data_IF_849655651774
#
_entry.id   IF_849655651774
#
_cell.length_a   1.000
_cell.length_b   1.000
_cell.length_c   1.000
_cell.angle_alpha   90.00
_cell.angle_beta   90.00
_cell.angle_gamma   90.00
#
_symmetry.space_group_name_H-M   'P 1'
#
loop_
_entity.id
_entity.type
_entity.pdbx_description
1 polymer ?
#
# COMPACT_ATOMS: atom_id res chain seq x y z
N UNK A 1 65.18 -26.18 -12.48
CA UNK A 1 64.14 -25.16 -13.41
C UNK A 1 63.17 -26.01 -14.35
N UNK A 2 61.99 -26.91 -13.77
CA UNK A 2 60.98 -27.84 -14.17
C UNK A 2 60.00 -27.78 -13.08
N UNK A 3 59.81 -26.73 -12.26
CA UNK A 3 59.07 -26.75 -11.20
C UNK A 3 57.85 -25.36 -11.41
N UNK A 4 58.63 -24.53 -12.23
CA UNK A 4 58.21 -22.97 -12.61
C UNK A 4 57.62 -22.70 -13.93
N UNK A 5 57.37 -24.09 -14.80
CA UNK A 5 56.38 -23.97 -15.73
C UNK A 5 55.15 -24.52 -15.21
N UNK A 6 54.72 -25.01 -14.45
CA UNK A 6 53.64 -25.62 -13.87
C UNK A 6 52.98 -24.58 -13.35
N UNK A 7 53.05 -23.43 -12.75
CA UNK A 7 52.11 -22.13 -12.27
C UNK A 7 51.81 -20.90 -13.25
N UNK A 8 52.43 -21.48 -14.48
CA UNK A 8 52.08 -20.35 -15.79
C UNK A 8 51.03 -20.58 -16.59
N UNK A 9 50.97 -22.26 -16.34
CA UNK A 9 49.99 -22.66 -17.20
C UNK A 9 48.29 -23.44 -16.42
N UNK A 10 48.48 -23.04 -15.23
CA UNK A 10 47.28 -22.55 -14.41
C UNK A 10 46.69 -21.82 -14.17
N UNK A 11 47.40 -20.26 -14.61
CA UNK A 11 47.35 -18.93 -14.32
C UNK A 11 46.45 -18.58 -15.75
N UNK A 12 46.84 -18.75 -16.26
CA UNK A 12 46.19 -19.08 -18.03
C UNK A 12 44.55 -19.54 -18.12
N UNK A 13 44.46 -20.74 -17.37
CA UNK A 13 42.98 -21.55 -17.44
C UNK A 13 42.24 -20.89 -16.71
N UNK A 14 42.61 -19.42 -15.38
CA UNK A 14 41.66 -19.14 -14.61
C UNK A 14 41.12 -18.20 -15.46
N UNK A 15 41.98 -17.41 -16.41
CA UNK A 15 41.59 -16.66 -17.14
C UNK A 15 40.63 -16.54 -18.42
N UNK A 16 40.81 -17.77 -18.92
CA UNK A 16 39.92 -18.54 -20.04
C UNK A 16 38.77 -18.46 -19.66
N UNK A 17 38.40 -18.66 -17.80
CA UNK A 17 36.78 -19.23 -17.48
C UNK A 17 36.40 -17.80 -17.55
N UNK A 18 36.62 -16.61 -17.77
CA UNK A 18 36.09 -15.23 -17.54
C UNK A 18 35.88 -14.52 -19.07
N UNK A 19 35.98 -15.85 -20.03
CA UNK A 19 35.87 -15.52 -21.48
C UNK A 19 34.54 -15.40 -22.00
N UNK A 20 33.94 -16.40 -20.80
CA UNK A 20 32.24 -16.64 -21.54
C UNK A 20 31.92 -15.44 -22.05
N UNK A 21 32.05 -15.25 -23.50
CA UNK A 21 31.04 -14.28 -23.87
C UNK A 21 29.94 -14.50 -22.85
N UNK A 22 29.67 -13.39 -22.37
CA UNK A 22 27.84 -13.05 -21.84
C UNK A 22 27.18 -13.09 -23.17
N UNK A 23 26.49 -14.35 -23.39
CA UNK A 23 25.18 -14.02 -24.62
C UNK A 23 24.57 -13.35 -24.02
N UNK A 24 24.86 -12.12 -23.89
CA UNK A 24 23.81 -10.84 -23.70
C UNK A 24 22.79 -11.62 -25.24
N UNK A 25 22.09 -12.47 -25.15
CA UNK A 25 21.05 -12.31 -25.72
C UNK A 25 20.38 -11.21 -24.70
N UNK A 26 20.90 -10.17 -25.35
CA UNK A 26 19.64 -8.75 -25.76
C UNK A 26 18.35 -9.33 -26.03
N UNK A 27 17.67 -9.73 -25.23
CA UNK A 27 15.92 -10.01 -24.90
C UNK A 27 15.63 -8.45 -25.58
N UNK A 28 15.41 -8.28 -26.62
CA UNK A 28 15.08 -6.86 -27.03
C UNK A 28 13.88 -6.13 -25.65
N UNK A 29 14.20 -5.05 -25.68
CA UNK A 29 13.12 -4.34 -24.23
C UNK A 29 11.45 -4.76 -24.96
N UNK A 30 11.22 -5.35 -23.71
CA UNK A 30 9.64 -5.48 -24.26
C UNK A 30 8.71 -4.35 -24.84
N UNK A 31 8.06 -4.68 -25.89
CA UNK A 31 7.56 -3.89 -26.59
C UNK A 31 6.16 -2.74 -25.51
N UNK A 32 6.53 -1.82 -25.88
CA UNK A 32 6.12 -0.91 -25.10
C UNK A 32 4.60 -0.62 -25.01
N UNK A 33 3.38 -0.62 -24.14
CA UNK A 33 2.09 -1.26 -24.21
C UNK A 33 1.36 0.20 -24.47
N UNK A 34 0.69 0.21 -25.64
CA UNK A 34 0.10 1.90 -25.69
C UNK A 34 -1.65 1.33 -24.67
N UNK A 35 -1.97 2.26 -23.61
CA UNK A 35 -3.23 1.91 -23.41
C UNK A 35 -4.75 2.05 -24.44
N UNK A 36 -4.29 2.95 -25.48
CA UNK A 36 -4.46 2.94 -26.31
C UNK A 36 -5.52 1.50 -27.74
N UNK A 37 -4.52 0.46 -27.73
CA UNK A 37 -3.95 -0.46 -28.18
C UNK A 37 -5.21 -1.83 -27.16
N UNK A 38 -6.17 -2.01 -26.71
CA UNK A 38 -7.27 -2.57 -26.10
C UNK A 38 -6.64 -4.03 -26.14
N UNK A 39 -6.54 -4.82 -27.16
CA UNK A 39 -5.88 -5.78 -27.79
C UNK A 39 -4.57 -6.27 -26.74
N UNK A 40 -3.53 -5.45 -26.84
CA UNK A 40 -2.50 -5.66 -26.72
C UNK A 40 -2.54 -5.30 -25.10
N UNK A 41 -2.86 -4.54 -24.54
CA UNK A 41 -2.92 -4.07 -23.28
C UNK A 41 -3.91 -5.21 -22.55
N UNK A 42 -5.18 -5.86 -22.98
CA UNK A 42 -5.82 -7.05 -22.65
C UNK A 42 -4.86 -8.53 -22.41
N UNK A 43 -3.51 -8.40 -23.32
CA UNK A 43 -3.23 -9.93 -23.27
C UNK A 43 -2.03 -9.62 -22.17
N UNK A 44 -1.56 -8.05 -21.88
CA UNK A 44 -0.42 -8.10 -20.71
C UNK A 44 -1.01 -7.64 -19.75
N UNK A 45 -2.17 -7.25 -19.35
CA UNK A 45 -2.47 -6.98 -18.25
C UNK A 45 -2.73 -7.81 -16.86
N UNK A 46 -2.58 -8.51 -16.14
CA UNK A 46 -3.38 -9.60 -15.21
C UNK A 46 -4.07 -8.87 -14.18
N UNK A 47 -5.52 -9.08 -14.02
CA UNK A 47 -6.20 -9.64 -13.26
C UNK A 47 -6.25 -10.43 -12.60
N UNK A 48 -6.84 -10.16 -11.00
CA UNK A 48 -6.34 -10.63 -9.78
C UNK A 48 -7.70 -11.65 -9.29
N UNK A 49 -7.57 -12.79 -9.27
CA UNK A 49 -8.17 -13.88 -9.11
C UNK A 49 -9.39 -13.96 -11.09
N UNK A 50 -8.75 -13.06 -12.32
CA UNK A 50 -9.46 -13.36 -13.34
C UNK A 50 -9.25 -14.42 -14.11
N UNK A 51 -9.82 -14.98 -15.18
CA UNK A 51 -9.61 -15.55 -15.87
C UNK A 51 -10.43 -15.29 -17.20
N UNK A 52 -8.66 -15.18 -18.07
CA UNK A 52 -9.38 -14.36 -19.63
C UNK A 52 -10.85 -15.21 -20.62
N UNK A 53 -11.46 -14.84 -20.60
CA UNK A 53 -12.72 -15.36 -21.45
C UNK A 53 -12.61 -14.10 -23.10
N UNK A 54 -13.06 -15.39 -24.24
CA UNK A 54 -12.70 -14.61 -25.28
C UNK A 54 -14.76 -14.32 -25.33
N UNK A 55 -15.00 -13.17 -26.01
CA UNK A 55 -16.48 -12.74 -25.72
C UNK A 55 -16.66 -11.42 -25.60
N UNK A 56 -18.21 -11.51 -25.71
CA UNK A 56 -18.82 -10.71 -24.69
C UNK A 56 -18.56 -10.32 -23.41
N UNK A 57 -19.29 -8.76 -22.80
CA UNK A 57 -19.41 -9.55 -20.86
C UNK A 57 -20.62 -10.01 -21.34
N UNK A 58 -21.25 -10.76 -20.32
CA UNK A 58 -22.50 -11.92 -19.77
C UNK A 58 -23.44 -10.28 -19.92
N UNK A 59 -24.68 -11.07 -20.56
CA UNK A 59 -25.93 -10.00 -20.63
C UNK A 59 -26.01 -9.86 -18.92
N UNK A 60 -26.58 -8.43 -18.86
CA UNK A 60 -27.53 -8.10 -17.63
C UNK A 60 -28.54 -8.75 -17.42
N UNK A 61 -28.95 -9.46 -16.45
CA UNK A 61 -29.96 -10.11 -16.12
C UNK A 61 -31.37 -9.18 -15.15
N UNK A 62 -31.01 -8.02 -15.18
CA UNK A 62 -31.98 -7.14 -14.54
C UNK A 62 -31.80 -7.78 -13.03
N UNK A 63 -32.47 -7.14 -11.78
CA UNK A 63 -32.85 -7.38 -10.16
C UNK A 63 -31.89 -6.20 -9.68
N UNK A 64 -31.84 -6.81 -8.22
CA UNK A 64 -31.34 -5.86 -6.68
C UNK A 64 -29.76 -6.15 -7.13
N UNK A 65 -28.91 -6.66 -7.60
CA UNK A 65 -28.49 -6.94 -8.36
C UNK A 65 -27.28 -5.28 -8.86
N UNK A 66 -27.12 -4.51 -8.05
CA UNK A 66 -27.39 -2.94 -9.46
C UNK A 66 -25.42 -2.24 -8.53
N UNK A 67 -25.16 -1.92 -9.63
CA UNK A 67 -23.65 -0.95 -8.99
C UNK A 67 -24.04 0.01 -9.32
N UNK A 68 -23.60 1.21 -8.68
CA UNK A 68 -23.99 2.36 -8.48
C UNK A 68 -23.17 3.03 -9.70
N UNK A 69 -23.55 3.59 -10.90
CA UNK A 69 -22.75 4.35 -11.88
C UNK A 69 -22.01 5.55 -11.40
N UNK A 70 -22.92 6.61 -10.07
CA UNK A 70 -22.59 7.76 -9.96
C UNK A 70 -21.20 7.33 -9.30
N UNK A 71 -20.87 5.94 -8.76
CA UNK A 71 -19.89 6.46 -7.39
C UNK A 71 -18.51 5.99 -8.14
N UNK A 72 -18.83 5.65 -9.86
CA UNK A 72 -17.23 6.00 -10.24
C UNK A 72 -17.17 6.71 -11.87
N UNK A 73 -17.57 8.11 -12.02
CA UNK A 73 -17.12 9.04 -12.40
C UNK A 73 -15.76 9.84 -12.29
N UNK A 74 -15.03 8.98 -11.59
CA UNK A 74 -13.48 9.37 -11.15
C UNK A 74 -12.27 8.49 -11.84
N UNK A 75 -11.79 9.47 -12.18
CA UNK A 75 -10.58 8.33 -12.93
C UNK A 75 -9.94 8.00 -12.03
N UNK A 76 -9.53 6.60 -12.17
CA UNK A 76 -8.90 5.79 -11.17
C UNK A 76 -7.35 5.65 -11.59
N UNK A 77 -6.58 6.28 -10.61
CA UNK A 77 -4.99 6.36 -10.70
C UNK A 77 -4.73 4.91 -11.05
N UNK A 78 -3.65 4.84 -11.31
CA UNK A 78 -3.17 3.53 -11.79
C UNK A 78 -1.33 4.16 -11.93
N UNK A 79 -0.39 3.37 -10.96
CA UNK A 79 0.93 4.05 -11.97
C UNK A 79 1.66 2.42 -12.60
N UNK A 80 2.28 2.78 -13.72
CA UNK A 80 2.58 1.81 -14.57
C UNK A 80 4.11 0.78 -14.15
N UNK A 81 4.05 -0.61 -14.04
CA UNK A 81 4.36 -1.34 -13.48
C UNK A 81 3.60 -2.03 -12.16
N UNK A 82 2.57 -1.03 -11.76
CA UNK A 82 2.10 -1.60 -10.30
C UNK A 82 0.56 -1.62 -10.52
N UNK A 83 -0.54 -1.47 -9.31
CA UNK A 83 -1.41 -1.74 -9.52
C UNK A 83 -2.70 -0.36 -9.89
N UNK A 84 -4.28 -1.01 -10.45
CA UNK A 84 -5.32 -0.21 -10.72
C UNK A 84 -6.11 -1.12 -9.62
N UNK A 85 -7.14 -0.54 -9.08
CA UNK A 85 -7.76 -0.80 -8.23
C UNK A 85 -8.76 -0.33 -7.88
N UNK A 86 -10.06 -0.70 -8.50
CA UNK A 86 -11.55 -0.49 -8.59
C UNK A 86 -12.56 -0.74 -7.69
N UNK A 87 -12.64 -0.29 -6.64
CA UNK A 87 -13.35 -0.92 -5.82
C UNK A 87 -14.84 -0.56 -5.69
N UNK A 88 -15.63 -2.12 -5.68
CA UNK A 88 -17.61 -2.49 -5.84
C UNK A 88 -17.92 -1.38 -5.04
N UNK A 89 -19.13 -0.66 -5.65
CA UNK A 89 -20.10 0.13 -4.64
C UNK A 89 -21.54 -0.13 -5.39
N UNK A 90 -22.19 -1.02 -4.74
CA UNK A 90 -23.90 -1.35 -5.08
C UNK A 90 -24.26 -0.23 -4.79
N UNK A 91 -25.72 -0.36 -5.43
CA UNK A 91 -27.25 0.89 -5.26
C UNK A 91 -27.84 0.70 -3.72
N UNK A 92 -27.55 -1.09 -3.56
CA UNK A 92 -28.12 -1.18 -2.36
C UNK A 92 -27.27 -1.64 -1.07
N UNK A 93 -25.76 -1.20 -1.10
CA UNK A 93 -24.82 -1.67 -0.02
C UNK A 93 -24.70 -2.92 -0.69
N UNK A 94 -23.19 -3.47 0.03
CA UNK A 94 -22.60 -4.71 -0.08
C UNK A 94 -23.08 -5.86 0.77
N UNK A 95 -24.13 -6.40 -0.59
CA UNK A 95 -24.75 -7.60 -0.13
C UNK A 95 -24.11 -8.89 -0.14
N UNK A 96 -24.24 -10.23 0.86
CA UNK A 96 -24.02 -11.22 0.93
C UNK A 96 -23.78 -11.92 -1.35
N UNK A 97 -24.66 -11.32 -1.57
CA UNK A 97 -24.63 -11.73 -2.89
C UNK A 97 -23.99 -11.73 -3.95
N UNK A 98 -22.98 -11.04 -3.95
CA UNK A 98 -21.82 -10.62 -4.85
C UNK A 98 -21.19 -12.20 -4.97
N UNK A 99 -20.31 -12.76 -6.04
CA UNK A 99 -19.86 -13.99 -6.15
C UNK A 99 -18.53 -13.50 -7.06
N UNK A 100 -18.47 -12.34 -7.82
CA UNK A 100 -17.10 -12.40 -8.35
C UNK A 100 -17.89 -11.24 -9.51
N UNK A 101 -17.02 -10.70 -10.49
CA UNK A 101 -16.78 -9.18 -11.51
C UNK A 101 -16.87 -9.60 -13.03
N UNK A 102 -17.39 -9.37 -13.99
CA UNK A 102 -16.41 -9.49 -15.20
C UNK A 102 -16.00 -8.12 -15.37
N UNK A 103 -15.10 -8.39 -16.06
CA UNK A 103 -14.16 -7.20 -16.34
C UNK A 103 -13.85 -6.87 -17.68
N UNK A 104 -13.81 -6.00 -18.73
CA UNK A 104 -13.54 -5.36 -19.50
C UNK A 104 -12.54 -4.73 -20.51
N UNK A 105 -11.42 -4.58 -20.75
CA UNK A 105 -10.75 -3.50 -21.70
C UNK A 105 -11.55 -3.17 -22.72
N UNK A 106 -12.49 -1.84 -22.55
CA UNK A 106 -13.09 -0.89 -23.88
C UNK A 106 -12.47 -1.39 -24.78
N UNK A 107 -13.48 -1.77 -26.43
CA UNK A 107 -13.04 -2.46 -27.33
C UNK A 107 -11.99 -3.75 -27.46
N UNK A 108 -11.40 -4.66 -26.28
CA UNK A 108 -10.91 -5.43 -26.66
C UNK A 108 -11.88 -6.99 -27.52
N UNK A 109 -11.87 -8.12 -27.31
CA UNK A 109 -12.39 -9.45 -27.68
C UNK A 109 -12.55 -9.81 -26.84
N UNK A 110 -12.07 -9.79 -25.22
CA UNK A 110 -11.98 -10.97 -24.59
C UNK A 110 -12.31 -9.74 -23.19
N UNK A 111 -12.96 -10.87 -22.00
CA UNK A 111 -12.85 -10.24 -20.55
C UNK A 111 -12.53 -11.09 -19.37
N UNK A 112 -12.33 -10.71 -18.48
CA UNK A 112 -11.70 -11.60 -17.44
C UNK A 112 -12.95 -12.14 -16.87
N UNK A 113 -13.44 -13.37 -16.16
CA UNK A 113 -14.22 -13.50 -15.21
C UNK A 113 -13.21 -13.77 -13.70
N UNK A 114 -13.75 -12.82 -13.04
CA UNK A 114 -13.31 -12.92 -11.44
C UNK A 114 -13.71 -13.55 -10.31
N UNK A 115 -13.27 -14.30 -9.91
CA UNK A 115 -13.98 -14.85 -9.13
C UNK A 115 -13.63 -14.62 -7.65
N UNK A 116 -14.60 -13.79 -6.85
CA UNK A 116 -14.75 -13.26 -5.58
C UNK A 116 -14.74 -14.99 -4.22
N UNK A 117 -15.08 -15.84 -4.86
CA UNK A 117 -15.25 -17.23 -4.33
C UNK A 117 -14.32 -17.89 -3.67
N UNK A 118 -12.72 -17.59 -4.54
CA UNK A 118 -11.78 -18.71 -3.84
C UNK A 118 -10.61 -17.42 -3.16
N UNK A 119 -10.82 -18.30 -1.51
CA UNK A 119 -9.93 -17.97 -0.23
C UNK A 119 -8.63 -18.05 -0.77
N UNK A 120 -7.62 -16.91 -0.19
CA UNK A 120 -7.92 -17.25 1.75
C UNK A 120 -6.51 -16.43 2.66
N UNK A 121 -6.33 -16.41 3.79
CA UNK A 121 -5.40 -15.84 4.55
C UNK A 121 -4.98 -14.49 4.38
N UNK A 122 -5.30 -13.38 3.86
CA UNK A 122 -4.96 -11.97 3.48
C UNK A 122 -6.44 -11.29 3.57
N UNK A 123 -7.12 -11.86 4.05
CA UNK A 123 -8.15 -10.80 4.61
C UNK A 123 -8.20 -9.67 5.41
N UNK A 124 -6.75 -9.33 5.87
CA UNK A 124 -6.66 -8.11 6.49
C UNK A 124 -5.28 -7.89 5.62
N UNK A 125 -4.76 -6.88 4.66
CA UNK A 125 -4.04 -5.82 4.81
C UNK A 125 -4.29 -5.37 6.59
N UNK A 126 -2.96 -5.68 7.02
CA UNK A 126 -3.00 -5.50 8.82
C UNK A 126 -2.98 -4.02 8.19
N UNK A 127 -4.63 -3.00 8.32
CA UNK A 127 -4.59 -1.71 8.36
C UNK A 127 -4.34 -1.10 9.56
N UNK A 128 -3.04 -1.02 9.77
CA UNK A 128 -2.02 -0.41 11.06
C UNK A 128 -2.11 0.81 10.61
N UNK A 129 -2.49 1.42 8.77
CA UNK A 129 -2.37 2.48 8.93
C UNK A 129 -4.07 3.23 8.22
N UNK A 130 -3.96 4.03 8.91
CA UNK A 130 -5.38 4.78 8.12
C UNK A 130 -5.42 5.50 6.78
N UNK A 131 -5.98 4.50 5.88
CA UNK A 131 -5.88 5.86 4.96
C UNK A 131 -6.97 5.57 4.02
N UNK A 132 -7.27 6.13 2.55
CA UNK A 132 -8.43 6.47 1.92
C UNK A 132 -8.83 5.16 1.31
N UNK A 133 -7.93 4.10 1.45
CA UNK A 133 -8.44 3.24 0.82
C UNK A 133 -7.81 1.46 1.65
N UNK A 134 -7.34 2.26 3.08
CA UNK A 134 -7.31 1.50 3.89
C UNK A 134 -8.54 1.05 4.30
N UNK A 135 -8.61 -0.52 4.02
CA UNK A 135 -9.71 -1.63 4.77
C UNK A 135 -10.18 -1.50 6.21
N UNK A 136 -10.86 -0.51 6.78
CA UNK A 136 -11.48 -1.23 7.88
C UNK A 136 -11.24 -2.36 8.56
N UNK A 137 -11.02 -2.82 9.48
CA UNK A 137 -10.92 -4.17 10.26
C UNK A 137 -12.36 -4.62 10.37
N UNK A 138 -13.65 -4.11 10.11
CA UNK A 138 -14.67 -4.44 10.36
C UNK A 138 -15.61 -4.67 9.78
N UNK A 139 -15.49 -6.22 9.18
CA UNK A 139 -15.99 -7.14 7.91
C UNK A 139 -16.55 -6.70 6.54
N UNK A 140 -15.46 -6.42 5.53
CA UNK A 140 -16.06 -7.15 4.40
C UNK A 140 -15.66 -7.88 3.43
N UNK A 141 -16.20 -8.39 2.57
CA UNK A 141 -16.05 -9.58 1.55
C UNK A 141 -14.98 -8.70 0.54
N UNK A 142 -14.32 -9.83 0.46
CA UNK A 142 -13.33 -9.41 -0.90
C UNK A 142 -13.52 -8.98 -2.07
N UNK A 143 -14.48 -7.76 -2.39
CA UNK A 143 -14.92 -7.02 -3.46
C UNK A 143 -14.71 -5.90 -4.24
N UNK A 144 -12.65 -6.30 -4.42
CA UNK A 144 -12.34 -5.57 -5.55
C UNK A 144 -12.12 -6.05 -6.84
N UNK A 145 -11.95 -5.12 -7.90
CA UNK A 145 -11.12 -5.31 -9.04
C UNK A 145 -9.88 -5.10 -9.41
N UNK A 146 -8.46 -6.11 -9.15
CA UNK A 146 -7.54 -5.50 -9.23
C UNK A 146 -7.11 -5.89 -10.29
N UNK A 147 -6.23 -4.68 -11.07
CA UNK A 147 -5.33 -5.27 -12.31
C UNK A 147 -3.87 -4.41 -11.99
N UNK A 148 -3.55 -5.45 -12.28
CA UNK A 148 -1.37 -5.40 -12.00
C UNK A 148 -1.22 -4.82 -13.97
N UNK A 149 -0.91 -3.66 -13.92
CA UNK A 149 -0.26 -3.19 -15.20
C UNK A 149 1.11 -3.47 -15.23
N UNK A 150 1.72 -4.36 -16.56
CA UNK A 150 2.97 -4.45 -16.78
C UNK A 150 3.80 -3.07 -16.80
N UNK A 151 4.95 -2.92 -16.56
CA UNK A 151 5.81 -1.74 -16.31
C UNK A 151 6.11 -0.95 -17.59
N UNK A 152 6.18 -1.59 -18.52
CA UNK A 152 6.62 -0.40 -20.09
C UNK A 152 5.30 -0.54 -20.50
N UNK A 153 4.23 -0.06 -19.74
CA UNK A 153 3.01 0.63 -19.88
C UNK A 153 3.24 1.87 -20.52
N UNK A 154 2.62 2.53 -21.12
CA UNK A 154 2.98 3.92 -21.54
C UNK A 154 1.76 4.89 -20.76
N UNK A 155 2.41 5.62 -20.38
CA UNK A 155 1.65 6.54 -19.80
C UNK A 155 -0.07 7.26 -20.76
N UNK A 156 -1.25 6.86 -20.34
CA UNK A 156 -2.47 7.56 -20.69
C UNK A 156 -3.15 6.70 -19.88
N UNK A 157 -4.61 6.53 -20.83
CA UNK A 157 -5.86 6.47 -20.03
C UNK A 157 -6.57 4.63 -21.28
N UNK A 158 -7.08 4.87 -20.53
CA UNK A 158 -7.48 3.67 -20.71
C UNK A 158 -9.20 3.36 -20.34
N UNK A 159 -9.97 2.74 -20.93
CA UNK A 159 -11.43 2.55 -20.49
C UNK A 159 -11.79 1.30 -20.26
N UNK A 160 -12.15 0.63 -18.82
CA UNK A 160 -12.66 -0.69 -18.71
C UNK A 160 -14.30 -0.75 -18.11
N UNK A 161 -14.77 -1.65 -18.80
CA UNK A 161 -16.35 -2.34 -18.55
C UNK A 161 -16.33 -2.95 -17.57
N UNK A 162 -17.20 -3.11 -16.46
CA UNK A 162 -17.08 -4.31 -15.60
C UNK A 162 -18.91 -4.50 -14.71
N UNK A 163 -19.11 -5.19 -14.63
CA UNK A 163 -20.29 -5.63 -14.13
C UNK A 163 -19.80 -6.69 -12.70
N UNK A 164 -20.80 -7.03 -11.86
CA UNK A 164 -21.11 -8.02 -10.71
C UNK A 164 -21.67 -8.97 -11.39
N UNK A 165 -21.25 -10.15 -10.55
CA UNK A 165 -22.28 -11.32 -11.15
C UNK A 165 -22.60 -12.18 -9.78
N UNK A 166 -23.73 -12.93 -9.23
CA UNK A 166 -24.10 -13.74 -8.13
C UNK A 166 -25.28 -14.06 -7.93
N UNK A 167 -25.77 -15.25 -7.65
CA UNK A 167 -27.16 -15.71 -7.21
C UNK A 167 -27.91 -15.40 -8.64
N UNK A 168 -27.06 -16.12 -9.74
CA UNK A 168 -27.62 -16.27 -10.57
C UNK A 168 -28.12 -14.81 -11.57
N UNK A 169 -27.79 -13.62 -11.11
CA UNK A 169 -27.82 -12.29 -11.51
C UNK A 169 -26.61 -11.64 -11.90
N UNK A 170 -26.97 -11.01 -13.10
CA UNK A 170 -25.57 -9.91 -13.44
C UNK A 170 -25.73 -8.58 -13.52
N UNK A 171 -25.26 -7.61 -13.18
CA UNK A 171 -25.69 -6.25 -12.72
C UNK A 171 -25.81 -5.63 -13.69
N UNK A 172 -25.90 -4.40 -14.21
CA UNK A 172 -25.62 -3.47 -14.75
C UNK A 172 -23.83 -3.40 -15.25
N UNK A 173 -23.72 -2.56 -16.57
CA UNK A 173 -22.26 -2.33 -17.05
C UNK A 173 -22.08 -1.11 -16.35
N UNK A 174 -20.85 -1.08 -15.90
CA UNK A 174 -20.38 0.15 -15.46
C UNK A 174 -19.24 0.62 -16.11
N UNK A 175 -18.88 2.05 -16.52
CA UNK A 175 -17.37 1.95 -17.15
C UNK A 175 -16.76 3.14 -16.35
N UNK A 176 -15.35 2.39 -16.05
CA UNK A 176 -14.57 3.16 -15.41
C UNK A 176 -13.58 3.71 -16.78
N UNK A 177 -12.55 5.19 -16.03
CA UNK A 177 -11.14 5.46 -16.89
C UNK A 177 -10.07 5.52 -15.85
N UNK A 178 -8.90 4.36 -16.35
CA UNK A 178 -7.81 4.20 -15.48
C UNK A 178 -7.18 5.05 -16.52
N UNK A 179 -6.03 6.31 -15.84
CA UNK A 179 -5.10 7.00 -15.74
C UNK A 179 -3.24 6.10 -15.40
N UNK A 180 -3.15 5.71 -16.20
CA UNK A 180 -1.70 5.42 -16.17
C UNK A 180 -1.24 6.37 -16.12
N UNK A 181 -0.29 6.34 -14.97
CA UNK A 181 0.89 7.55 -14.74
C UNK A 181 1.94 6.90 -14.46
N UNK A 182 3.15 7.23 -15.06
CA UNK A 182 4.98 7.27 -14.84
C UNK A 182 5.07 7.42 -13.29
N UNK A 183 6.05 6.44 -12.40
CA UNK A 183 6.52 6.53 -11.36
C UNK A 183 7.35 7.83 -11.40
N UNK A 184 7.39 8.03 -10.09
CA UNK A 184 8.07 9.85 -9.89
C UNK A 184 7.36 10.55 -10.08
N UNK A 185 6.01 11.34 -11.04
CA UNK A 185 5.36 12.22 -11.46
C UNK A 185 5.28 12.16 -12.76
N UNK A 186 5.51 13.53 -12.94
CA UNK A 186 5.40 13.93 -14.37
C UNK A 186 5.79 15.67 -14.38
N UNK A 187 7.25 15.59 -14.98
CA UNK A 187 7.60 16.74 -15.17
C UNK A 187 7.85 17.38 -13.38
N UNK A 188 8.43 19.32 -13.77
CA UNK A 188 8.80 19.92 -12.59
C UNK A 188 8.37 19.67 -11.17
N UNK A 189 6.82 19.20 -10.96
CA UNK A 189 6.14 18.43 -10.07
C UNK A 189 6.16 17.55 -9.59
N UNK A 190 7.08 16.23 -10.06
CA UNK A 190 7.27 15.21 -9.58
C UNK A 190 8.79 15.51 -8.46
N UNK A 191 9.46 16.36 -9.54
CA UNK A 191 10.58 16.87 -8.90
C UNK A 191 10.59 17.53 -7.75
N UNK A 192 9.88 18.60 -7.62
CA UNK A 192 9.31 18.97 -6.56
C UNK A 192 9.13 18.64 -4.89
N UNK A 193 8.26 17.26 -5.16
CA UNK A 193 7.84 16.41 -4.27
C UNK A 193 9.33 15.21 -4.20
N UNK A 194 10.23 15.14 -5.00
CA UNK A 194 11.31 14.52 -4.48
C UNK A 194 11.79 14.83 -3.72
N UNK A 195 12.84 13.65 -2.60
CA UNK A 195 13.46 14.21 -1.03
C UNK A 195 12.53 13.55 -0.60
N UNK A 196 13.62 13.99 1.08
CA UNK A 196 13.01 13.57 2.56
C UNK A 196 11.91 14.03 2.89
N UNK A 197 10.98 14.07 3.58
CA UNK A 197 10.02 15.11 3.97
C UNK A 197 9.98 14.09 5.52
N UNK A 198 10.18 15.08 6.82
CA UNK A 198 9.65 14.66 7.70
C UNK A 198 8.37 15.58 8.49
N UNK A 199 7.33 14.62 9.14
CA UNK A 199 6.22 15.19 9.85
C UNK A 199 6.62 16.16 10.80
N UNK A 200 6.24 17.17 10.79
CA UNK A 200 6.19 18.50 11.50
C UNK A 200 4.77 19.30 12.03
N UNK A 201 4.02 18.53 11.45
CA UNK A 201 2.12 18.71 12.47
C UNK A 201 1.54 18.33 11.87
N UNK A 202 0.24 17.97 12.34
CA UNK A 202 -1.37 17.67 11.97
C UNK A 202 -2.21 18.12 12.67
N UNK A 203 -3.14 18.55 12.01
CA UNK A 203 -4.61 18.71 12.49
C UNK A 203 -5.77 17.62 11.92
N UNK A 204 -6.80 17.43 13.25
CA UNK A 204 -7.72 16.59 13.02
C UNK A 204 -8.80 17.41 12.48
N UNK A 205 -9.91 17.44 11.15
CA UNK A 205 -10.91 18.01 11.17
C UNK A 205 -12.33 17.59 11.42
N UNK A 206 -12.56 15.89 12.02
CA UNK A 206 -13.28 15.98 12.57
C UNK A 206 -13.01 16.06 13.93
N UNK A 207 -12.15 16.49 14.28
CA UNK A 207 -12.36 16.69 15.82
C UNK A 207 -13.35 18.22 16.12
N UNK A 208 -13.22 18.00 17.24
CA UNK A 208 -13.90 19.46 18.23
C UNK A 208 -12.78 20.49 17.76
N UNK A 209 -11.25 20.02 18.71
CA UNK A 209 -10.21 20.72 18.30
C UNK A 209 -9.84 20.55 16.72
N UNK A 210 -9.73 21.58 16.31
CA UNK A 210 -8.80 21.66 14.41
C UNK A 210 -7.48 22.87 14.37
N UNK A 211 -7.07 22.58 16.00
CA UNK A 211 -5.77 23.52 16.16
C UNK A 211 -4.63 22.40 14.93
N UNK A 212 -3.52 23.44 15.05
CA UNK A 212 -2.06 22.60 14.52
C UNK A 212 -1.62 21.61 16.08
N UNK A 213 -1.42 20.35 15.48
CA UNK A 213 -0.91 19.72 17.02
C UNK A 213 0.66 19.10 16.55
N UNK A 214 1.52 19.11 17.61
CA UNK A 214 2.93 18.84 17.29
C UNK A 214 2.67 16.85 16.46
N UNK A 215 3.41 16.39 15.89
CA UNK A 215 3.86 15.73 15.12
C UNK A 215 3.72 14.31 16.14
N UNK A 216 4.48 14.22 17.29
CA UNK A 216 4.73 13.57 18.39
C UNK A 216 4.41 13.79 19.46
N UNK A 217 3.75 12.84 19.91
CA UNK A 217 2.74 12.47 21.47
C UNK A 217 3.36 11.90 21.79
N UNK A 218 4.11 12.29 23.28
CA UNK A 218 4.24 10.90 24.16
C UNK A 218 2.98 10.65 24.71
N UNK A 219 2.63 8.90 24.62
CA UNK A 219 1.78 8.23 25.46
C UNK A 219 2.09 7.34 26.54
N UNK A 220 2.13 7.17 27.38
CA UNK A 220 2.57 6.84 28.71
C UNK A 220 1.05 5.57 29.61
N UNK A 221 0.93 4.70 29.78
CA UNK A 221 0.16 3.86 30.36
C UNK A 221 0.79 3.70 31.76
N UNK A 222 -0.57 4.05 32.69
CA UNK A 222 -0.17 3.70 34.23
C UNK A 222 -0.74 2.05 34.22
N UNK A 223 -0.06 1.30 35.57
CA UNK A 223 -1.22 0.38 35.62
C UNK A 223 -0.74 0.28 37.46
N UNK A 224 -1.88 -0.35 38.11
CA UNK A 224 -1.97 -0.84 39.37
C UNK A 224 -1.33 -1.91 39.74
N UNK A 225 -0.39 -2.15 40.34
CA UNK A 225 0.39 -3.18 40.87
C UNK A 225 -0.38 -3.15 42.70
N UNK A 226 0.06 -4.14 43.13
CA UNK A 226 0.08 -4.59 44.61
C UNK A 226 1.63 -5.36 45.08
N UNK A 227 2.11 -4.35 46.29
CA UNK A 227 3.02 -5.40 46.44
C UNK A 227 3.26 -6.63 47.53
N UNK A 228 3.11 -7.83 47.41
CA UNK A 228 3.51 -8.82 47.83
C UNK A 228 4.80 -9.87 48.01
N UNK A 229 5.18 -9.98 49.24
CA UNK A 229 6.59 -10.03 49.52
C UNK A 229 7.51 -9.48 48.59
N UNK A 230 7.55 -8.60 48.62
CA UNK A 230 8.78 -7.87 48.49
C UNK A 230 8.54 -7.81 46.71
N UNK A 231 7.22 -7.79 45.45
CA UNK A 231 7.35 -8.17 44.58
C UNK A 231 6.25 -7.40 43.46
N UNK A 232 6.08 -6.84 42.85
CA UNK A 232 4.98 -6.49 41.73
C UNK A 232 4.01 -7.42 41.56
N UNK A 233 2.40 -7.49 41.77
CA UNK A 233 2.14 -8.44 41.04
C UNK A 233 0.52 -7.61 40.80
N UNK A 234 0.43 -7.96 39.38
CA UNK A 234 -0.70 -7.42 38.54
C UNK A 234 -1.93 -8.19 38.92
N UNK A 235 -2.89 -7.77 38.78
CA UNK A 235 -4.51 -8.25 39.12
C UNK A 235 -5.55 -7.84 38.29
N UNK A 236 -6.50 -8.76 38.24
CA UNK A 236 -7.97 -8.62 37.99
C UNK A 236 -8.67 -8.72 39.28
N UNK A 237 -9.15 -8.03 40.08
CA UNK A 237 -10.06 -8.44 41.46
C UNK A 237 -9.99 -8.16 42.60
N UNK A 238 -10.21 -7.15 43.35
CA UNK A 238 -10.94 -7.20 44.38
C UNK A 238 -10.65 -7.42 46.01
N UNK A 239 -9.28 -6.98 46.15
CA UNK A 239 -8.99 -7.52 47.27
C UNK A 239 -7.91 -6.02 48.15
N UNK A 240 -7.43 -5.81 48.96
CA UNK A 240 -7.27 -5.06 50.09
C UNK A 240 -5.91 -4.77 50.26
N UNK A 241 -4.71 -4.39 49.26
CA UNK A 241 -3.58 -4.29 49.90
C UNK A 241 -2.91 -3.15 49.45
N UNK A 242 -1.78 -2.28 49.57
CA UNK A 242 -1.71 -1.06 49.13
C UNK A 242 -1.45 -1.19 47.92
N UNK A 243 -2.00 -0.34 47.08
CA UNK A 243 -2.05 0.13 45.70
C UNK A 243 -0.97 0.82 44.84
N UNK A 244 0.15 0.56 44.18
CA UNK A 244 0.73 1.12 43.55
C UNK A 244 0.27 1.57 41.94
N UNK A 245 0.22 2.44 41.65
CA UNK A 245 0.48 2.92 40.77
C UNK A 245 1.27 3.25 39.96
N UNK A 246 2.00 2.68 39.01
CA UNK A 246 3.20 2.50 38.00
C UNK A 246 3.17 3.00 36.86
N UNK A 247 3.82 3.36 36.06
CA UNK A 247 4.01 3.72 34.45
C UNK A 247 4.56 2.32 34.25
N UNK A 248 3.61 1.64 33.35
CA UNK A 248 3.96 0.41 33.00
C UNK A 248 4.38 0.13 31.24
N UNK A 249 4.29 1.31 30.55
CA UNK A 249 4.53 1.99 29.39
C UNK A 249 4.23 3.28 29.06
N UNK A 250 5.88 3.54 28.18
CA UNK A 250 5.95 4.94 27.92
C UNK A 250 6.18 4.68 26.31
N UNK A 251 5.86 5.27 25.24
CA UNK A 251 6.17 5.05 24.17
C UNK A 251 6.42 6.94 23.52
N UNK A 252 7.08 7.26 22.72
CA UNK A 252 7.64 8.08 22.46
C UNK A 252 8.12 8.02 20.79
N UNK A 253 7.35 9.10 19.97
CA UNK A 253 7.65 8.84 18.09
C UNK A 253 8.96 9.86 18.19
N UNK A 254 9.70 9.39 17.16
CA UNK A 254 11.48 10.29 17.15
C UNK A 254 11.44 10.44 15.97
N UNK A 255 11.09 9.49 15.19
CA UNK A 255 11.30 9.44 13.61
C UNK A 255 9.34 9.46 13.22
N UNK A 256 9.47 10.25 12.06
CA UNK A 256 8.07 9.76 10.86
C UNK A 256 8.74 10.56 9.28
N UNK A 257 9.46 9.85 8.89
CA UNK A 257 9.73 10.24 7.59
C UNK A 257 9.23 9.63 6.36
N UNK A 258 9.27 10.01 5.08
CA UNK A 258 8.74 9.68 3.82
C UNK A 258 9.50 10.37 2.47
N UNK A 259 10.20 9.53 2.39
CA UNK A 259 11.23 9.92 0.88
C UNK A 259 10.64 9.37 -0.42
N UNK A 260 10.82 10.40 -1.17
CA UNK A 260 10.51 9.82 -2.37
C UNK A 260 11.42 10.41 -3.72
N UNK A 261 11.64 9.20 -4.28
CA UNK A 261 12.78 9.16 -5.22
C UNK A 261 11.98 9.87 -6.64
N UNK A 262 12.67 10.33 -7.45
CA UNK A 262 12.39 10.60 -9.21
C UNK A 262 12.52 9.17 -10.02
N UNK A 263 12.62 8.38 -9.35
CA UNK A 263 12.29 7.12 -10.20
C UNK A 263 10.78 6.53 -9.86
N UNK A 264 9.63 7.26 -8.99
CA UNK A 264 8.32 6.65 -8.07
C UNK A 264 8.63 5.63 -7.61
N UNK A 265 10.03 5.32 -6.96
CA UNK A 265 9.90 4.17 -5.66
C UNK A 265 10.05 5.30 -4.57
N UNK A 266 9.39 5.32 -3.30
CA UNK A 266 9.97 5.78 -2.32
C UNK A 266 9.68 4.80 -0.95
N UNK A 267 10.32 5.30 0.12
CA UNK A 267 10.48 4.60 1.58
C UNK A 267 10.09 5.29 2.44
N UNK A 268 8.96 4.82 3.41
CA UNK A 268 8.71 5.39 4.60
C UNK A 268 9.55 4.96 6.30
N UNK A 269 9.49 5.60 6.90
CA UNK A 269 10.58 5.66 7.97
C UNK A 269 9.22 5.76 9.55
N UNK A 270 8.78 4.79 10.12
CA UNK A 270 8.64 5.28 11.63
C UNK A 270 9.35 4.77 12.42
N UNK A 271 9.68 5.56 13.67
CA UNK A 271 10.45 5.00 15.15
C UNK A 271 10.31 5.62 16.48
N UNK A 272 9.74 5.26 17.08
CA UNK A 272 9.95 5.11 18.43
C UNK A 272 10.88 4.61 19.53
N UNK A 273 10.61 5.40 20.48
CA UNK A 273 11.45 4.82 21.86
C UNK A 273 10.38 4.78 22.77
N UNK A 274 10.14 2.81 22.96
CA UNK A 274 9.28 2.82 23.78
C UNK A 274 10.22 2.08 25.47
N UNK A 275 9.52 2.05 26.61
CA UNK A 275 10.24 2.42 27.96
C UNK A 275 8.89 1.33 28.70
N UNK A 276 9.42 0.39 28.74
CA UNK A 276 8.08 -0.90 29.74
C UNK A 276 8.78 -1.15 30.85
N UNK A 277 7.93 -1.41 31.98
CA UNK A 277 8.11 -2.05 33.47
C UNK A 277 8.12 -3.17 33.00
N UNK A 278 9.66 -3.60 33.40
CA UNK A 278 9.92 -4.88 33.78
C UNK A 278 10.19 -5.75 35.02
N UNK A 279 8.38 -5.98 35.29
CA UNK A 279 8.12 -6.56 36.44
C UNK A 279 8.60 -8.01 37.23
N UNK A 280 9.79 -8.46 36.15
CA UNK A 280 10.96 -9.48 36.90
C UNK A 280 11.87 -8.86 37.46
N UNK A 281 12.50 -7.57 37.04
CA UNK A 281 13.50 -7.20 37.69
C UNK A 281 12.96 -5.81 38.60
N UNK A 282 11.94 -5.51 38.88
CA UNK A 282 10.94 -4.26 39.74
C UNK A 282 10.91 -5.09 40.89
N UNK A 283 10.94 -4.46 42.13
CA UNK A 283 10.25 -4.80 43.22
C UNK A 283 9.08 -3.72 43.84
N UNK A 284 8.59 -3.85 45.06
CA UNK A 284 7.93 -2.81 45.34
C UNK A 284 8.17 -1.14 45.56
N UNK A 285 9.66 -1.19 45.96
CA UNK A 285 10.61 0.04 46.24
C UNK A 285 11.21 0.42 45.39
N UNK A 286 11.39 -0.12 43.81
CA UNK A 286 12.67 -0.22 43.54
C UNK A 286 11.73 -0.85 41.75
N UNK A 287 11.50 0.46 40.61
CA UNK A 287 10.91 -0.06 39.15
C UNK A 287 12.21 -0.31 37.97
N UNK A 288 12.56 -1.43 38.07
CA UNK A 288 13.74 -1.65 36.70
C UNK A 288 12.83 -1.27 35.52
N UNK A 289 13.01 -0.43 34.39
CA UNK A 289 12.45 -0.08 32.89
C UNK A 289 13.81 -0.61 31.91
N UNK A 290 12.80 -0.99 31.04
CA UNK A 290 13.49 -1.70 29.68
C UNK A 290 13.53 -0.49 28.52
N UNK A 291 14.37 0.07 28.12
CA UNK A 291 13.95 0.81 27.01
C UNK A 291 14.04 -0.05 25.64
N UNK A 292 13.65 0.18 24.43
CA UNK A 292 13.66 0.06 23.06
C UNK A 292 13.67 0.57 21.90
N UNK A 293 14.17 0.70 20.99
CA UNK A 293 13.90 1.63 19.77
C UNK A 293 13.23 0.64 19.24
N UNK A 294 12.11 0.88 18.55
CA UNK A 294 10.80 0.14 17.86
C UNK A 294 10.72 1.51 16.54
N UNK A 295 10.92 0.56 15.20
CA UNK A 295 11.42 0.80 14.07
C UNK A 295 10.53 0.21 12.99
N UNK A 296 9.67 0.82 12.20
CA UNK A 296 8.93 0.39 11.10
C UNK A 296 9.71 0.85 9.87
N UNK A 297 10.02 -0.05 8.63
CA UNK A 297 10.39 0.60 7.53
C UNK A 297 9.72 -0.44 6.54
N UNK A 298 9.56 0.57 5.32
CA UNK A 298 8.21 0.40 3.82
C UNK A 298 9.08 0.81 3.02
N UNK A 299 8.54 -0.06 1.44
CA UNK A 299 9.14 1.00 0.33
C UNK A 299 8.01 0.30 -0.42
N UNK A 300 7.67 1.80 -1.45
CA UNK A 300 6.32 1.78 -1.84
C UNK A 300 6.62 2.72 -3.51
N UNK A 301 6.04 2.28 -4.23
CA UNK A 301 5.43 3.11 -5.42
C UNK A 301 5.01 4.36 -5.31
N UNK A 302 5.20 5.05 -6.16
CA UNK A 302 4.20 6.28 -5.85
C UNK A 302 4.60 7.31 -7.54
N UNK A 303 3.33 8.08 -7.73
CA UNK A 303 3.06 9.09 -8.97
C UNK A 303 2.28 10.25 -8.10
N UNK A 304 2.49 11.47 -9.02
CA UNK A 304 2.27 12.28 -8.73
C UNK A 304 1.59 13.07 -10.46
N UNK A 305 0.13 13.64 -10.18
CA UNK A 305 -0.32 14.25 -10.76
C UNK A 305 -0.55 15.82 -10.54
N UNK A 306 0.13 16.98 -11.04
CA UNK A 306 0.61 18.40 -10.68
C UNK A 306 -1.23 18.94 -11.02
N UNK A 307 -1.86 18.67 -11.90
CA UNK A 307 -3.29 19.05 -12.29
C UNK A 307 -4.42 18.66 -11.50
N UNK A 308 -4.02 17.37 -10.93
CA UNK A 308 -5.11 17.14 -9.84
C UNK A 308 -4.78 17.22 -8.43
N UNK A 309 -3.79 17.89 -8.21
CA UNK A 309 -2.73 17.61 -6.76
C UNK A 309 -2.66 16.16 -6.24
N UNK A 310 -3.33 15.09 -7.24
CA UNK A 310 -3.18 13.69 -6.74
C UNK A 310 -2.21 13.53 -6.51
N UNK A 311 -1.40 13.08 -5.32
CA UNK A 311 -0.71 11.77 -5.01
C UNK A 311 -1.00 10.09 -5.21
N UNK A 312 -0.88 9.14 -5.44
CA UNK A 312 -1.10 7.98 -5.85
C UNK A 312 0.52 7.51 -4.94
N UNK A 313 -0.21 6.77 -4.00
CA UNK A 313 0.92 6.03 -3.43
C UNK A 313 0.40 4.15 -2.71
N UNK A 314 1.80 3.54 -3.68
CA UNK A 314 1.06 1.84 -3.59
C UNK A 314 1.78 1.47 -2.89
N UNK A 315 1.80 0.73 -1.58
CA UNK A 315 2.37 0.11 -0.73
C UNK A 315 2.56 -1.23 -1.49
N UNK A 316 3.87 -1.64 -1.39
CA UNK A 316 3.81 -3.18 -2.50
C UNK A 316 5.39 -3.55 -2.16
N UNK A 317 6.22 -3.55 -1.24
CA UNK A 317 7.22 -3.41 -1.58
C UNK A 317 8.17 -3.48 -2.67
N UNK A 318 8.08 -2.37 -3.01
CA UNK A 318 8.52 -1.95 -4.57
C UNK A 318 8.54 -3.19 -5.66
N UNK A 319 6.51 -3.30 -5.91
CA UNK A 319 6.57 -4.45 -6.78
C UNK A 319 6.54 -5.68 -6.55
N UNK A 320 7.85 -5.68 -5.18
CA UNK A 320 7.99 -7.57 -4.66
C UNK A 320 7.12 -8.13 -3.73
N UNK A 321 6.24 -7.48 -3.69
CA UNK A 321 5.07 -7.75 -2.48
C UNK A 321 4.38 -8.72 -3.36
N UNK A 322 3.41 -10.25 -2.49
CA UNK A 322 2.56 -10.99 -3.11
C UNK A 322 1.34 -9.74 -3.21
N UNK A 323 0.41 -10.10 -4.15
CA UNK A 323 -0.74 -9.51 -4.55
C UNK A 323 -1.72 -9.71 -2.85
N UNK A 324 -1.29 -10.55 -1.94
CA UNK A 324 -1.97 -10.03 -1.00
C UNK A 324 -1.50 -9.19 0.21
N UNK A 325 -0.36 -8.54 -0.39
CA UNK A 325 0.33 -7.64 1.25
C UNK A 325 0.26 -6.21 -0.22
N UNK A 326 -0.70 -5.25 -0.34
CA UNK A 326 -0.35 -4.19 -1.16
C UNK A 326 -1.51 -3.42 -0.27
N UNK A 327 -1.59 -2.11 -0.36
CA UNK A 327 -2.31 -1.30 -0.40
C UNK A 327 -1.99 0.26 -1.33
N UNK A 328 -3.07 0.79 -1.74
CA UNK A 328 -3.10 1.97 -3.02
C UNK A 328 -3.73 2.99 -1.80
N UNK A 329 -3.07 4.20 -2.22
CA UNK A 329 -3.38 5.50 -1.54
C UNK A 329 -3.71 6.67 -2.57
N UNK A 330 -4.52 7.73 -2.94
CA UNK A 330 -5.07 8.58 -3.03
C UNK A 330 -4.86 9.51 -2.20
N UNK A 331 -3.94 10.57 -2.04
CA UNK A 331 -4.39 11.79 -1.23
C UNK A 331 -4.28 12.77 -2.03
N UNK A 332 -4.80 13.75 -1.78
CA UNK A 332 -4.68 15.53 -2.67
C UNK A 332 -3.87 16.08 -1.34
N UNK A 333 -2.54 16.26 -2.18
CA UNK A 333 -1.56 17.27 -1.68
C UNK A 333 -1.21 18.32 -2.45
N UNK A 334 -0.39 19.65 -1.58
CA UNK A 334 0.06 20.84 -1.83
C UNK A 334 1.66 21.09 -1.55
N UNK A 335 2.25 21.13 -2.55
CA UNK A 335 3.55 21.92 -2.27
C UNK A 335 3.77 22.93 -2.35
N UNK A 336 3.92 24.13 -1.45
CA UNK A 336 4.57 24.91 -0.79
C UNK A 336 5.50 25.39 -0.56
N UNK A 337 6.83 25.93 -1.31
CA UNK A 337 7.99 26.14 -0.69
C UNK A 337 8.23 24.38 0.07
N UNK A 338 9.06 24.55 1.12
CA UNK A 338 9.58 23.77 1.19
C UNK A 338 8.35 22.56 1.96
N UNK A 339 7.29 22.57 2.40
CA UNK A 339 6.26 22.07 3.16
C UNK A 339 5.86 21.28 2.15
N UNK A 340 5.27 19.90 2.45
CA UNK A 340 4.03 19.04 1.85
C UNK A 340 2.84 19.25 2.94
N UNK A 341 1.88 19.29 2.21
CA UNK A 341 0.57 19.14 3.25
C UNK A 341 0.00 17.96 2.20
N UNK A 342 -0.45 16.93 3.06
CA UNK A 342 -1.38 15.72 2.78
C UNK A 342 -2.67 16.09 3.31
N UNK A 343 -3.67 16.28 2.48
CA UNK A 343 -4.90 16.79 2.63
C UNK A 343 -5.77 15.56 2.85
N UNK A 344 -6.26 15.44 3.99
CA UNK A 344 -8.01 13.97 4.26
C UNK A 344 -8.23 15.11 5.03
N UNK A 345 -9.25 13.50 5.96
CA UNK A 345 -9.87 13.75 7.41
C UNK A 345 -8.80 14.84 8.43
N UNK A 346 -7.80 14.43 8.07
CA UNK A 346 -6.49 14.58 9.00
C UNK A 346 -5.63 15.57 7.77
N UNK A 347 -5.07 16.81 8.38
CA UNK A 347 -4.24 17.48 7.51
C UNK A 347 -2.97 17.47 8.11
N UNK A 348 -2.41 17.01 7.64
CA UNK A 348 -0.39 16.30 7.96
C UNK A 348 0.76 17.15 7.38
N UNK A 349 1.14 18.22 7.48
CA UNK A 349 2.33 19.01 6.93
C UNK A 349 3.62 18.21 7.77
N UNK A 350 4.29 17.88 6.36
CA UNK A 350 5.60 17.49 6.10
C UNK A 350 6.70 18.99 5.67
N UNK A 351 8.12 18.59 6.33
CA UNK A 351 8.95 19.45 6.28
C UNK A 351 9.92 18.74 5.15
N UNK A 352 10.69 19.55 3.94
CA UNK A 352 11.67 18.66 3.28
C UNK A 352 13.43 18.77 4.15
N UNK A 353 14.16 18.09 4.30
CA UNK A 353 15.21 17.69 5.09
C UNK A 353 16.13 18.17 4.06
#
# INVERSE_FOLDING_TARGET
>A
MKKLLLIIVVALTGLYACNKKSDTTTTPPPAVIDPKDPQALVSAIKVYHGTLNKGALPATTGGTLTLSVDSYQAVIPAINGRYAVIPLSLASGLGTDVKGAYLKVSGSDSYFNIDFSKPRTARKANSKRPAIFARDSVSYVDSLIIIKLPDNTKSDTFRVEFEVYGNNQVSNIVTAIIQVMKGGGDGDAGKALAGTWEVSRFKDLGSLDTTWQPPFQHYSDTAVFWCHNNKLVNMFLDTLDVQLSLPVYSYRDTKNEITFNASGIGSGEDAGTETRLDTAQSNCSNQAYKDSIISDKGTFGWSYNPATKLLTIVYDQDANADFNDFSVEAVSVDVIGNKLYFNGATITEFLKK
#
